data_IF_834958873294
#
_entry.id   IF_834958873294
#
_cell.length_a   1.000
_cell.length_b   1.000
_cell.length_c   1.000
_cell.angle_alpha   90.00
_cell.angle_beta   90.00
_cell.angle_gamma   90.00
#
_symmetry.space_group_name_H-M   'P 1'
#
loop_
_entity.id
_entity.type
_entity.pdbx_description
1 polymer ?
#
# COMPACT_ATOMS: atom_id res chain seq x y z
N UNK A 1 -18.74 11.27 33.11
CA UNK A 1 -18.60 9.95 32.22
C UNK A 1 -17.43 10.74 31.23
N UNK A 2 -16.38 10.29 30.81
CA UNK A 2 -15.23 11.25 29.59
C UNK A 2 -15.66 10.10 28.55
N UNK A 3 -16.73 9.18 28.63
CA UNK A 3 -16.60 8.03 27.19
C UNK A 3 -17.35 9.31 26.03
N UNK A 4 -16.32 9.45 25.10
CA UNK A 4 -16.29 10.15 23.76
C UNK A 4 -15.91 11.57 23.88
N UNK A 5 -14.68 12.06 24.93
CA UNK A 5 -13.93 12.64 24.73
C UNK A 5 -12.99 13.08 23.83
N UNK A 6 -13.40 13.89 23.24
CA UNK A 6 -12.55 14.34 21.44
C UNK A 6 -11.68 15.24 21.25
N UNK A 7 -10.65 15.04 20.45
CA UNK A 7 -9.44 16.42 20.43
C UNK A 7 -8.83 15.62 19.31
N UNK A 8 -8.15 16.41 18.09
CA UNK A 8 -7.05 16.44 17.49
C UNK A 8 -5.94 17.26 18.05
N UNK A 9 -4.78 16.49 17.53
CA UNK A 9 -3.52 17.10 16.72
C UNK A 9 -3.41 16.87 15.87
N UNK A 10 -2.74 18.12 15.17
CA UNK A 10 -1.67 17.92 14.53
C UNK A 10 -0.11 17.66 14.67
N UNK A 11 0.23 17.08 13.51
CA UNK A 11 1.93 16.40 13.55
C UNK A 11 2.69 17.19 13.25
N UNK A 12 3.65 17.58 14.19
CA UNK A 12 4.59 19.21 14.32
C UNK A 12 6.14 17.80 14.33
N UNK A 13 7.28 18.04 13.85
CA UNK A 13 8.06 18.20 13.52
C UNK A 13 9.16 17.67 14.91
N UNK A 14 8.46 17.96 16.53
CA UNK A 14 9.00 17.73 17.50
C UNK A 14 7.54 16.27 18.05
N UNK A 15 6.61 16.06 17.43
CA UNK A 15 5.82 15.41 17.59
C UNK A 15 6.17 13.65 17.30
N UNK A 16 7.04 13.65 16.64
CA UNK A 16 7.50 11.89 16.28
C UNK A 16 8.36 11.01 17.53
N UNK A 17 8.43 11.58 18.21
CA UNK A 17 9.14 10.89 19.30
C UNK A 17 8.56 10.76 20.57
N UNK A 18 7.67 11.96 20.65
CA UNK A 18 6.81 12.02 21.92
C UNK A 18 5.79 13.14 21.60
N UNK A 19 4.38 12.77 21.91
CA UNK A 19 2.96 13.01 21.44
C UNK A 19 3.17 14.36 23.14
N UNK A 20 2.95 15.63 22.66
CA UNK A 20 2.50 15.91 23.58
C UNK A 20 0.78 16.43 23.77
N UNK A 21 0.37 16.01 24.68
CA UNK A 21 -1.50 16.16 25.18
C UNK A 21 -1.75 17.36 25.35
N UNK A 22 -3.23 17.54 24.56
CA UNK A 22 -3.32 19.14 25.43
C UNK A 22 -3.24 19.11 26.90
N UNK A 23 -3.43 20.32 27.46
CA UNK A 23 -3.40 20.52 28.86
C UNK A 23 -5.14 20.17 29.38
N UNK A 24 -5.97 20.46 28.31
CA UNK A 24 -7.32 20.02 28.70
C UNK A 24 -7.70 18.57 28.66
N UNK A 25 -7.20 17.84 28.11
CA UNK A 25 -7.42 16.68 28.31
C UNK A 25 -6.18 15.57 29.45
N UNK A 26 -5.13 16.40 29.94
CA UNK A 26 -4.38 16.44 31.01
C UNK A 26 -5.35 16.09 31.66
N UNK A 27 -5.87 17.71 32.04
CA UNK A 27 -6.17 18.05 33.08
C UNK A 27 -7.79 16.34 33.43
N UNK A 28 -8.44 16.23 32.21
CA UNK A 28 -9.26 15.28 32.38
C UNK A 28 -8.91 13.94 32.80
N UNK A 29 -7.35 13.69 32.67
CA UNK A 29 -6.98 12.61 33.19
C UNK A 29 -6.51 12.72 35.29
N UNK A 30 -6.31 13.95 35.04
CA UNK A 30 -6.37 14.40 36.34
C UNK A 30 -6.86 13.62 37.84
N UNK A 31 -5.78 12.66 38.47
CA UNK A 31 -6.69 12.04 39.61
C UNK A 31 -6.67 10.31 39.13
N UNK A 32 -6.30 9.94 37.85
CA UNK A 32 -6.70 8.87 37.11
C UNK A 32 -4.98 8.77 37.22
N UNK A 33 -3.99 9.43 36.59
CA UNK A 33 -2.88 9.64 36.27
C UNK A 33 -2.28 8.19 35.30
N UNK A 34 -2.51 7.36 34.31
CA UNK A 34 -2.34 6.65 34.15
C UNK A 34 -1.01 6.99 33.64
N UNK A 35 0.00 5.46 34.01
CA UNK A 35 1.39 5.34 33.77
C UNK A 35 1.57 5.13 32.32
N UNK A 36 -0.03 4.34 31.83
CA UNK A 36 0.27 3.60 30.46
C UNK A 36 -0.86 3.97 29.79
N UNK A 37 -1.33 4.08 28.40
CA UNK A 37 -3.03 3.96 27.65
C UNK A 37 -2.34 2.92 26.30
N UNK A 38 -3.33 2.73 26.09
CA UNK A 38 -3.66 2.17 24.71
C UNK A 38 -3.75 2.59 23.23
N UNK A 39 -3.00 2.60 22.42
CA UNK A 39 -3.76 3.42 20.90
C UNK A 39 -4.11 2.53 20.19
N UNK A 40 -5.68 2.40 19.73
CA UNK A 40 -6.38 1.90 18.95
C UNK A 40 -6.22 2.84 17.34
N UNK A 41 -5.80 2.34 16.34
CA UNK A 41 -6.25 2.36 15.11
C UNK A 41 -7.76 2.47 14.70
N UNK A 42 -8.51 3.72 14.54
CA UNK A 42 -9.92 3.15 14.29
C UNK A 42 -10.26 2.51 12.81
N UNK A 43 -10.88 1.53 12.78
CA UNK A 43 -11.43 0.39 12.08
C UNK A 43 -10.08 -1.17 12.07
N UNK A 44 -9.39 -0.73 12.55
CA UNK A 44 -8.21 -1.96 12.57
C UNK A 44 -8.81 -3.06 13.24
N UNK A 45 -9.99 -3.36 13.41
CA UNK A 45 -10.26 -4.30 14.23
C UNK A 45 -10.03 -4.33 15.82
N UNK A 46 -9.94 -5.60 16.46
CA UNK A 46 -10.00 -5.56 18.13
C UNK A 46 -7.93 -5.86 18.22
N UNK A 47 -7.50 -6.11 17.59
CA UNK A 47 -6.18 -6.97 17.69
C UNK A 47 -5.25 -5.83 17.19
N UNK A 48 -4.90 -4.67 17.11
CA UNK A 48 -4.19 -3.64 16.96
C UNK A 48 -3.76 -2.65 18.33
N UNK A 49 -4.05 -3.00 19.60
CA UNK A 49 -3.62 -2.27 20.51
C UNK A 49 -2.26 -2.46 20.46
N UNK A 50 -1.71 -0.64 20.62
CA UNK A 50 -0.53 -0.54 20.74
C UNK A 50 -0.21 0.21 22.39
N UNK A 51 0.60 -0.18 22.75
CA UNK A 51 1.06 0.04 24.74
C UNK A 51 1.76 1.17 24.56
N UNK A 52 1.46 2.60 24.99
CA UNK A 52 2.00 3.82 25.20
C UNK A 52 2.33 4.70 26.73
N UNK A 53 3.34 4.30 27.15
CA UNK A 53 3.71 5.20 27.95
C UNK A 53 3.32 6.52 28.52
N UNK A 54 2.94 6.82 29.46
CA UNK A 54 2.12 8.29 29.75
C UNK A 54 3.86 8.56 30.21
N UNK A 55 3.90 10.10 30.13
CA UNK A 55 4.91 10.82 30.80
C UNK A 55 4.86 12.01 31.16
N UNK A 56 5.48 12.85 32.10
CA UNK A 56 4.83 13.71 32.43
C UNK A 56 6.38 14.62 32.41
N UNK A 57 6.63 16.00 32.10
CA UNK A 57 7.68 17.14 31.85
C UNK A 57 7.53 17.46 33.57
N UNK A 58 8.71 18.55 33.79
CA UNK A 58 9.17 19.01 35.08
C UNK A 58 7.83 20.45 35.11
N UNK A 59 7.12 20.71 34.33
CA UNK A 59 6.30 21.23 34.20
C UNK A 59 4.80 21.08 34.16
N UNK A 60 4.16 19.80 34.10
CA UNK A 60 3.49 18.87 34.49
C UNK A 60 2.84 18.86 33.07
N UNK A 61 3.32 19.22 32.08
CA UNK A 61 3.25 18.40 30.56
C UNK A 61 2.83 17.15 30.53
N UNK A 62 1.92 16.86 29.85
CA UNK A 62 1.49 15.46 29.38
C UNK A 62 1.78 14.80 28.18
N UNK A 63 2.58 13.96 27.91
CA UNK A 63 3.18 13.51 26.89
C UNK A 63 2.79 12.00 26.50
N UNK A 64 2.94 11.32 25.92
CA UNK A 64 2.59 10.22 24.87
C UNK A 64 4.25 9.54 24.71
N UNK A 65 5.05 8.67 25.22
CA UNK A 65 6.40 8.65 25.69
C UNK A 65 6.61 7.33 24.27
N UNK A 66 6.98 6.69 25.18
CA UNK A 66 7.98 5.36 24.91
C UNK A 66 6.24 4.46 24.16
N UNK A 67 6.74 3.71 23.14
CA UNK A 67 5.39 3.12 22.60
C UNK A 67 4.92 4.01 21.43
N UNK A 68 4.87 5.40 21.57
CA UNK A 68 3.76 6.50 20.93
C UNK A 68 4.92 6.46 19.11
N UNK A 69 6.34 6.27 19.06
CA UNK A 69 7.44 6.41 18.34
C UNK A 69 6.95 5.67 17.28
N UNK A 70 7.22 4.22 17.82
CA UNK A 70 7.10 2.91 17.36
C UNK A 70 5.63 3.21 16.16
N UNK A 71 4.45 3.51 17.55
CA UNK A 71 2.90 3.66 16.56
C UNK A 71 3.15 4.75 15.43
N UNK A 72 3.99 5.95 15.56
CA UNK A 72 3.94 7.27 14.85
C UNK A 72 4.90 6.52 13.19
N UNK A 73 5.81 5.47 13.26
CA UNK A 73 6.62 4.80 12.48
C UNK A 73 5.51 3.53 11.57
N UNK A 74 4.75 2.82 12.65
CA UNK A 74 4.14 1.95 11.77
C UNK A 74 3.24 2.47 10.65
N UNK A 75 2.68 3.38 11.00
CA UNK A 75 1.45 4.34 10.25
C UNK A 75 2.20 5.53 9.43
N UNK A 76 2.99 5.66 9.77
CA UNK A 76 4.08 6.31 8.47
C UNK A 76 3.31 7.77 8.40
N UNK A 77 3.08 8.31 9.93
CA UNK A 77 2.94 9.61 10.84
C UNK A 77 3.62 10.79 10.16
N UNK A 78 3.29 11.66 9.43
CA UNK A 78 4.06 12.98 8.42
C UNK A 78 3.91 14.31 8.84
N UNK A 79 4.67 15.16 9.14
CA UNK A 79 4.07 16.69 9.32
C UNK A 79 3.25 17.15 8.47
N UNK A 80 2.18 17.95 9.67
CA UNK A 80 1.15 18.88 8.74
C UNK A 80 0.02 17.62 9.06
N UNK A 81 0.04 16.10 9.37
CA UNK A 81 -0.94 14.90 9.49
C UNK A 81 -2.28 15.65 10.62
N UNK A 82 -3.26 15.38 10.82
CA UNK A 82 -4.16 15.42 11.64
C UNK A 82 -4.02 14.27 12.15
N UNK A 83 -4.48 13.88 13.41
CA UNK A 83 -5.04 12.68 14.23
C UNK A 83 -5.98 13.28 14.96
N UNK A 84 -7.61 12.51 15.17
CA UNK A 84 -8.39 12.28 15.90
C UNK A 84 -8.62 11.58 16.85
N UNK A 85 -8.59 11.37 18.07
CA UNK A 85 -8.35 11.13 19.35
C UNK A 85 -9.81 10.95 19.76
N UNK A 86 -10.16 9.71 20.67
CA UNK A 86 -11.24 9.44 20.71
C UNK A 86 -11.16 8.49 22.01
N UNK A 87 -11.04 9.08 23.10
CA UNK A 87 -11.18 8.53 24.83
C UNK A 87 -12.33 7.48 25.04
N UNK A 88 -12.13 6.44 25.44
CA UNK A 88 -12.81 5.49 26.08
C UNK A 88 -13.82 5.95 27.21
N UNK A 89 -13.03 6.59 28.31
CA UNK A 89 -13.37 6.62 29.32
C UNK A 89 -12.71 6.42 30.38
N UNK A 90 -11.75 5.17 29.95
CA UNK A 90 -10.98 4.29 30.71
C UNK A 90 -9.43 4.51 30.46
N UNK A 91 -8.75 3.65 29.49
CA UNK A 91 -7.03 3.70 29.09
C UNK A 91 -7.34 3.57 27.52
N UNK A 92 -8.05 3.89 26.73
CA UNK A 92 -7.73 3.14 25.24
C UNK A 92 -8.39 4.69 24.12
N UNK A 93 -7.09 4.91 23.60
CA UNK A 93 -7.57 6.39 22.60
C UNK A 93 -6.85 5.53 21.54
N UNK A 94 -8.75 5.95 20.64
CA UNK A 94 -8.56 5.05 19.39
C UNK A 94 -8.47 6.54 18.58
N UNK A 95 -7.76 6.75 17.50
CA UNK A 95 -6.91 7.46 16.45
C UNK A 95 -7.38 7.23 14.70
N UNK A 96 -8.10 8.83 14.53
CA UNK A 96 -8.35 8.37 13.33
C UNK A 96 -6.91 9.52 12.72
N UNK A 97 -6.75 8.64 11.57
CA UNK A 97 -5.72 9.71 10.77
C UNK A 97 -5.69 10.42 9.49
N UNK A 98 -5.76 11.32 9.33
CA UNK A 98 -5.92 12.06 7.75
C UNK A 98 -4.43 12.69 7.81
N UNK A 99 -3.98 12.65 6.17
CA UNK A 99 -3.33 13.17 5.96
C UNK A 99 -3.34 14.78 5.17
N UNK A 100 -2.52 15.20 4.64
CA UNK A 100 -2.42 16.41 4.10
C UNK A 100 -3.23 16.66 2.63
N UNK A 101 -3.71 15.40 2.65
CA UNK A 101 -5.03 15.30 1.64
C UNK A 101 -6.59 16.61 2.55
N UNK A 102 -6.33 15.91 3.55
CA UNK A 102 -7.76 16.20 4.38
C UNK A 102 -8.49 14.98 4.66
N UNK A 103 -7.97 13.87 3.65
CA UNK A 103 -8.72 12.46 3.49
C UNK A 103 -8.34 11.49 4.77
N UNK A 104 -9.32 10.91 5.39
CA UNK A 104 -9.17 9.77 6.74
C UNK A 104 -7.96 8.29 5.72
N UNK A 105 -6.76 8.08 6.52
CA UNK A 105 -6.14 7.49 5.87
C UNK A 105 -6.64 5.80 6.29
N UNK A 106 -6.80 4.76 5.62
CA UNK A 106 -7.33 3.70 5.69
C UNK A 106 -6.18 2.90 5.96
N UNK A 107 -5.47 2.11 6.85
CA UNK A 107 -4.36 1.16 6.75
C UNK A 107 -5.06 -0.18 6.47
N UNK A 108 -5.16 -0.65 5.15
CA UNK A 108 -5.29 -1.78 4.92
C UNK A 108 -4.28 -3.00 5.99
N UNK A 109 -4.74 -4.13 7.01
CA UNK A 109 -3.84 -4.99 7.58
C UNK A 109 -4.53 -6.44 6.51
N UNK A 110 -2.79 -6.70 6.01
CA UNK A 110 -2.69 -7.67 5.29
C UNK A 110 -3.58 -9.22 5.87
N UNK A 111 -4.47 -9.32 6.65
CA UNK A 111 -5.40 -10.69 7.51
C UNK A 111 -6.19 -11.23 6.68
N UNK A 112 -6.33 -10.79 5.00
CA UNK A 112 -7.06 -11.43 4.26
C UNK A 112 -6.78 -12.27 2.92
N UNK A 113 -6.26 -13.59 2.93
CA UNK A 113 -6.24 -14.20 1.20
C UNK A 113 -7.37 -14.13 0.89
N UNK A 114 -8.84 -14.06 1.27
CA UNK A 114 -9.61 -13.80 0.74
C UNK A 114 -9.64 -12.36 -0.36
N UNK A 115 -9.36 -11.33 0.32
CA UNK A 115 -8.92 -9.65 -0.73
C UNK A 115 -7.89 -10.10 -2.18
N UNK A 116 -6.96 -10.74 -1.88
CA UNK A 116 -6.03 -11.19 -3.20
C UNK A 116 -6.95 -12.40 -3.85
N UNK A 117 -7.98 -13.34 -3.45
CA UNK A 117 -8.61 -14.20 -4.46
C UNK A 117 -10.08 -13.14 -4.66
N UNK A 118 -10.34 -12.05 -4.38
CA UNK A 118 -11.50 -11.58 -4.78
C UNK A 118 -10.75 -10.65 -5.97
N UNK A 119 -9.50 -9.84 -6.06
CA UNK A 119 -8.35 -9.11 -7.25
C UNK A 119 -8.01 -9.99 -8.50
N UNK A 120 -7.90 -11.20 -8.13
CA UNK A 120 -7.60 -12.44 -8.85
C UNK A 120 -9.15 -12.89 -9.65
N UNK A 121 -10.48 -12.82 -8.99
CA UNK A 121 -11.28 -13.56 -9.78
C UNK A 121 -12.05 -12.23 -10.44
N UNK A 122 -11.99 -11.05 -10.50
CA UNK A 122 -11.88 -9.60 -10.95
C UNK A 122 -11.09 -9.54 -12.45
N UNK A 123 -10.10 -10.40 -12.94
CA UNK A 123 -9.67 -9.93 -13.76
C UNK A 123 -10.32 -10.98 -14.75
N UNK A 124 -10.89 -10.33 -16.08
CA UNK A 124 -11.43 -11.36 -17.06
C UNK A 124 -9.91 -12.10 -17.82
N UNK A 125 -10.14 -13.27 -17.99
CA UNK A 125 -9.15 -14.29 -18.25
C UNK A 125 -8.82 -14.09 -19.60
N UNK A 126 -8.22 -13.08 -20.30
CA UNK A 126 -8.30 -12.80 -21.12
C UNK A 126 -7.40 -13.80 -22.52
N UNK A 127 -6.80 -15.04 -21.87
CA UNK A 127 -5.79 -16.01 -22.07
C UNK A 127 -7.39 -16.94 -22.59
N UNK A 128 -8.16 -17.33 -21.85
CA UNK A 128 -9.74 -18.34 -21.71
C UNK A 128 -10.36 -18.04 -23.20
N UNK A 129 -10.33 -16.47 -23.64
CA UNK A 129 -11.04 -16.20 -24.69
C UNK A 129 -9.85 -16.42 -25.99
N UNK A 130 -9.28 -16.42 -26.11
CA UNK A 130 -8.33 -16.67 -27.25
C UNK A 130 -8.24 -18.15 -27.99
N UNK A 131 -8.10 -18.45 -26.58
CA UNK A 131 -8.03 -20.20 -26.96
C UNK A 131 -9.64 -20.92 -27.41
N UNK A 132 -10.60 -20.43 -27.57
CA UNK A 132 -11.61 -21.06 -27.77
C UNK A 132 -12.39 -20.05 -29.42
N UNK A 133 -11.53 -18.85 -29.79
CA UNK A 133 -11.52 -18.21 -31.19
C UNK A 133 -10.61 -18.76 -32.05
N UNK A 134 -9.76 -19.83 -31.23
CA UNK A 134 -8.93 -20.96 -32.59
C UNK A 134 -9.37 -22.12 -32.46
N UNK A 135 -10.09 -22.51 -31.47
CA UNK A 135 -10.78 -23.55 -31.97
C UNK A 135 -11.98 -23.68 -32.78
N UNK A 136 -12.38 -22.51 -32.83
CA UNK A 136 -13.54 -22.35 -33.97
C UNK A 136 -13.41 -22.41 -35.69
N UNK A 137 -11.57 -21.86 -35.54
CA UNK A 137 -11.44 -22.06 -36.85
C UNK A 137 -11.01 -23.22 -37.27
N UNK A 138 -10.70 -24.36 -37.10
CA UNK A 138 -10.43 -25.17 -37.11
C UNK A 138 -11.60 -26.55 -37.36
N UNK A 139 -12.86 -25.93 -37.48
CA UNK A 139 -13.80 -26.78 -37.36
C UNK A 139 -14.47 -26.68 -38.90
N UNK A 140 -13.81 -26.39 -40.10
CA UNK A 140 -14.35 -26.32 -40.84
C UNK A 140 -13.42 -26.86 -42.35
N UNK A 141 -13.69 -27.53 -42.42
CA UNK A 141 -14.19 -28.12 -44.17
C UNK A 141 -13.78 -29.80 -43.60
N UNK A 142 -14.96 -30.74 -44.10
CA UNK A 142 -14.82 -31.69 -44.50
C UNK A 142 -15.59 -32.38 -45.67
N UNK A 143 -14.34 -32.61 -46.53
CA UNK A 143 -14.01 -33.83 -47.57
C UNK A 143 -14.58 -33.54 -49.05
N UNK A 144 -13.11 -33.48 -49.94
CA UNK A 144 -13.78 -34.87 -51.18
C UNK A 144 -12.47 -34.85 -51.66
N UNK A 145 -12.43 -36.08 -52.18
CA UNK A 145 -11.54 -36.99 -52.52
C UNK A 145 -11.47 -36.84 -54.27
N UNK A 146 -9.69 -37.01 -54.29
CA UNK A 146 -9.21 -37.64 -55.49
C UNK A 146 -8.02 -36.86 -56.77
N UNK A 147 -7.31 -37.28 -56.47
CA UNK A 147 -6.24 -38.49 -57.07
C UNK A 147 -5.00 -37.97 -57.81
N UNK A 148 -3.95 -38.82 -58.04
CA UNK A 148 -2.81 -38.69 -58.70
C UNK A 148 -2.34 -37.56 -59.25
N UNK A 149 -1.09 -37.29 -59.51
CA UNK A 149 0.35 -38.32 -60.13
C UNK A 149 1.39 -37.10 -60.21
N UNK A 150 2.37 -37.75 -59.90
CA UNK A 150 4.20 -37.21 -59.78
C UNK A 150 4.96 -37.53 -61.25
N UNK A 151 5.56 -36.03 -61.42
CA UNK A 151 7.02 -36.14 -62.33
C UNK A 151 7.69 -35.10 -61.72
N UNK A 152 8.67 -35.65 -62.02
CA UNK A 152 10.03 -35.08 -61.76
C UNK A 152 10.28 -33.23 -62.11
N UNK A 153 11.63 -33.13 -61.25
CA UNK A 153 11.93 -31.88 -61.79
C UNK A 153 13.04 -31.13 -60.86
N UNK A 154 14.37 -31.76 -60.77
CA UNK A 154 15.77 -31.23 -60.44
C UNK A 154 15.84 -29.95 -59.57
N UNK A 155 17.01 -30.44 -59.10
CA UNK A 155 17.92 -29.50 -57.77
C UNK A 155 18.41 -28.65 -58.79
N UNK A 156 18.97 -27.36 -58.20
CA UNK A 156 19.83 -26.59 -58.44
C UNK A 156 19.90 -25.93 -57.03
N UNK A 157 21.38 -25.38 -56.74
CA UNK A 157 22.07 -25.39 -55.93
C UNK A 157 23.13 -23.70 -56.07
N UNK A 158 22.89 -23.09 -54.93
CA UNK A 158 23.69 -22.26 -53.96
C UNK A 158 24.49 -20.85 -55.66
N UNK A 159 24.49 -19.71 -54.66
CA UNK A 159 25.11 -19.66 -53.18
C UNK A 159 25.08 -18.28 -52.63
N UNK A 160 25.40 -17.98 -51.56
CA UNK A 160 25.06 -16.92 -50.23
C UNK A 160 27.20 -17.03 -50.39
N UNK A 161 27.79 -15.72 -50.75
CA UNK A 161 28.08 -14.79 -49.23
C UNK A 161 27.90 -13.42 -49.67
N UNK A 162 27.91 -12.64 -48.71
CA UNK A 162 29.10 -12.06 -47.51
C UNK A 162 30.12 -10.93 -47.87
N UNK A 163 30.24 -9.95 -46.93
CA UNK A 163 31.23 -8.82 -46.92
C UNK A 163 30.12 -7.36 -47.33
N UNK A 164 30.79 -6.22 -47.34
CA UNK A 164 31.12 -5.61 -46.28
C UNK A 164 30.80 -4.43 -45.97
N UNK A 165 30.89 -3.18 -44.96
CA UNK A 165 31.73 -3.43 -43.70
C UNK A 165 31.31 -2.01 -42.80
N UNK A 166 31.55 -1.73 -41.45
CA UNK A 166 31.98 -0.83 -41.28
C UNK A 166 33.03 0.88 -41.20
N UNK A 167 33.22 1.54 -42.00
CA UNK A 167 33.79 2.66 -41.55
C UNK A 167 32.96 3.76 -41.39
N UNK A 168 32.88 4.60 -40.08
CA UNK A 168 34.15 5.02 -39.35
C UNK A 168 34.33 6.94 -40.24
N UNK A 169 34.21 7.75 -39.56
CA UNK A 169 34.73 8.98 -39.28
C UNK A 169 34.21 10.20 -38.70
N UNK A 170 33.65 11.03 -38.02
CA UNK A 170 34.62 11.80 -37.22
C UNK A 170 34.50 13.31 -37.75
N UNK A 171 33.80 14.42 -36.71
CA UNK A 171 34.34 15.44 -36.13
C UNK A 171 33.31 16.63 -35.47
N UNK A 172 33.64 16.27 -34.28
CA UNK A 172 34.84 17.42 -33.85
C UNK A 172 34.62 19.05 -34.79
N UNK A 173 33.48 19.90 -33.80
CA UNK A 173 33.97 20.14 -32.59
C UNK A 173 33.81 21.91 -32.59
N UNK A 174 33.00 22.92 -31.75
CA UNK A 174 33.78 24.06 -31.59
C UNK A 174 33.76 25.21 -32.00
N UNK A 175 33.77 26.47 -31.47
CA UNK A 175 33.34 26.84 -30.21
C UNK A 175 31.94 27.44 -30.08
#
# INVERSE_FOLDING_TARGET
DLSGFEFFMIMLSNSLKKLRMPDKFAKVLAGREPREVKLREAGSGRHSLWDVKVVLDADGHMYLGRGWEQFARAHDLRLGYILLFSFDGDAVLTVKVFDVSMCRRHYQRDDDASTRLFLLSSVPRLASQREQQRRQRLGGDGGRRGSDVAVHGQAERLPLPGEAAAVSERAAGVP
#
